data_IF_175338818553
#
_entry.id   IF_175338818553
#
_cell.length_a   1.000
_cell.length_b   1.000
_cell.length_c   1.000
_cell.angle_alpha   90.00
_cell.angle_beta   90.00
_cell.angle_gamma   90.00
#
_symmetry.space_group_name_H-M   'P 1'
#
loop_
_entity.id
_entity.type
_entity.pdbx_description
1 polymer ?
#
# COMPACT_ATOMS: atom_id res chain seq x y z
N UNK A 1 -2.75 -17.55 -18.16
CA UNK A 1 -4.50 -16.74 -17.43
C UNK A 1 -3.49 -16.49 -16.21
N UNK A 2 -3.87 -15.10 -15.87
CA UNK A 2 -3.06 -14.25 -15.00
C UNK A 2 -2.99 -14.87 -13.26
N UNK A 3 -2.20 -15.56 -13.38
CA UNK A 3 -1.94 -16.25 -11.48
C UNK A 3 -2.38 -15.32 -10.36
N UNK A 4 -2.23 -14.36 -10.99
CA UNK A 4 -2.22 -12.87 -9.72
C UNK A 4 -3.90 -12.97 -9.53
N UNK A 5 -4.91 -13.25 -10.51
CA UNK A 5 -6.06 -12.81 -9.99
C UNK A 5 -6.63 -13.84 -8.63
N UNK A 6 -6.00 -14.71 -8.39
CA UNK A 6 -6.27 -16.13 -6.64
C UNK A 6 -5.85 -14.51 -5.88
N UNK A 7 -6.88 -14.15 -4.89
CA UNK A 7 -7.51 -13.26 -3.98
C UNK A 7 -6.13 -13.93 -3.10
N UNK A 8 -6.00 -15.37 -2.65
CA UNK A 8 -4.82 -16.00 -1.67
C UNK A 8 -3.55 -16.08 -2.04
N UNK A 9 -3.36 -15.95 -3.15
CA UNK A 9 -2.17 -15.84 -4.06
C UNK A 9 -1.53 -14.42 -4.32
N UNK A 10 -2.40 -13.42 -4.10
CA UNK A 10 -1.97 -12.01 -4.30
C UNK A 10 -1.81 -11.54 -2.82
N UNK A 11 -2.54 -11.78 -1.64
CA UNK A 11 -2.10 -11.48 -0.38
C UNK A 11 -0.38 -12.13 0.04
N UNK A 12 -0.23 -13.09 -0.59
CA UNK A 12 1.17 -13.76 -0.27
C UNK A 12 2.38 -13.50 -1.27
N UNK A 13 1.43 -12.80 -2.42
CA UNK A 13 2.89 -12.13 -3.17
C UNK A 13 3.06 -10.64 -3.19
N UNK A 14 1.88 -10.07 -2.16
CA UNK A 14 2.05 -8.59 -2.10
C UNK A 14 3.04 -8.57 -0.85
N UNK A 15 3.08 -8.92 -0.08
CA UNK A 15 4.16 -8.70 0.99
C UNK A 15 5.32 -8.67 0.31
N UNK A 16 5.92 -10.53 -0.48
CA UNK A 16 7.16 -10.47 -0.80
C UNK A 16 7.75 -9.40 -1.88
N UNK A 17 6.44 -8.85 -2.87
CA UNK A 17 7.15 -7.65 -3.61
C UNK A 17 7.92 -6.09 -2.78
N UNK A 18 6.91 -6.61 -1.60
CA UNK A 18 7.64 -4.95 -0.68
C UNK A 18 8.81 -5.63 -0.50
N UNK A 19 9.09 -6.65 0.28
CA UNK A 19 10.28 -7.36 1.07
C UNK A 19 11.40 -7.09 -0.40
N UNK A 20 10.75 -7.47 -1.66
CA UNK A 20 12.01 -7.99 -2.52
C UNK A 20 12.53 -6.16 -3.71
N UNK A 21 11.75 -5.62 -2.83
CA UNK A 21 11.71 -4.22 -3.81
C UNK A 21 13.47 -3.48 -3.16
N UNK A 22 14.01 -3.72 -4.29
CA UNK A 22 15.76 -3.02 -3.92
C UNK A 22 15.88 -1.15 -4.27
N UNK A 23 15.11 -0.60 -5.11
CA UNK A 23 15.48 0.83 -5.40
C UNK A 23 13.96 1.76 -5.46
N UNK A 24 12.93 0.95 -6.08
CA UNK A 24 11.85 1.55 -6.32
C UNK A 24 10.51 0.95 -5.86
N UNK A 25 9.53 1.52 -5.92
CA UNK A 25 8.34 0.40 -5.41
C UNK A 25 7.45 1.87 -5.42
N UNK A 26 6.57 1.55 -6.71
CA UNK A 26 5.34 2.24 -7.29
C UNK A 26 4.07 1.67 -6.93
N UNK A 27 2.89 1.94 -6.20
CA UNK A 27 2.00 1.36 -5.80
C UNK A 27 0.90 2.17 -6.06
N UNK A 28 0.14 1.85 -7.20
CA UNK A 28 -1.17 2.11 -7.65
C UNK A 28 -2.50 1.67 -7.56
N UNK A 29 -3.33 2.49 -6.85
CA UNK A 29 -4.26 1.86 -6.50
C UNK A 29 -5.75 2.51 -6.69
N UNK A 30 -6.85 2.81 -7.18
CA UNK A 30 -8.01 3.14 -7.01
C UNK A 30 -8.01 3.88 -5.59
N UNK A 31 -8.49 2.72 -4.76
CA UNK A 31 -8.68 2.68 -3.06
C UNK A 31 -7.68 1.80 -2.76
N UNK A 32 -7.15 2.56 -1.43
CA UNK A 32 -5.85 1.46 -1.09
C UNK A 32 -6.92 1.35 0.38
N UNK A 33 -6.20 0.68 1.13
CA UNK A 33 -6.75 0.24 2.65
C UNK A 33 -5.34 -1.01 3.11
N UNK A 34 -4.12 0.08 3.39
CA UNK A 34 -3.63 -0.48 4.07
C UNK A 34 -3.36 -1.55 5.59
N UNK A 35 -3.14 -2.77 5.47
CA UNK A 35 -3.23 -3.27 7.05
C UNK A 35 -1.49 -3.14 7.24
N UNK A 36 -1.59 -3.12 8.92
CA UNK A 36 -0.69 -2.88 9.59
C UNK A 36 0.64 -3.36 9.67
N UNK A 37 0.28 -4.90 8.84
CA UNK A 37 1.48 -5.96 8.31
C UNK A 37 2.09 -4.96 7.43
N UNK A 38 1.15 -4.43 5.80
CA UNK A 38 1.72 -4.14 4.76
C UNK A 38 2.47 -2.22 5.19
N UNK A 39 1.99 -1.76 6.32
CA UNK A 39 2.74 -0.44 6.13
C UNK A 39 3.73 -0.82 7.50
N UNK A 40 3.93 -2.29 7.95
CA UNK A 40 5.42 -1.80 8.77
C UNK A 40 6.36 -2.55 7.81
N UNK A 41 6.04 -3.32 6.60
CA UNK A 41 6.89 -3.88 5.48
C UNK A 41 7.25 -2.73 4.75
N UNK A 42 6.53 -1.66 4.42
CA UNK A 42 6.72 -0.43 3.20
C UNK A 42 7.44 0.44 4.20
N UNK A 43 7.67 0.53 6.45
CA UNK A 43 8.53 1.30 5.99
C UNK A 43 9.96 0.75 6.65
N UNK A 44 10.00 -0.71 6.55
CA UNK A 44 10.99 -1.45 6.27
C UNK A 44 12.10 -1.04 5.76
N UNK A 45 10.64 -1.10 4.16
CA UNK A 45 11.45 -0.93 2.98
C UNK A 45 12.47 0.56 2.75
N UNK A 46 11.55 1.60 3.52
CA UNK A 46 12.13 2.75 3.51
C UNK A 46 13.27 2.86 4.34
N UNK A 47 13.37 2.27 5.18
CA UNK A 47 14.84 1.80 5.88
C UNK A 47 15.81 2.07 5.36
N UNK A 48 15.54 0.55 4.21
CA UNK A 48 16.33 -0.21 3.25
C UNK A 48 17.25 0.73 2.01
N UNK A 49 16.00 2.39 1.93
CA UNK A 49 16.47 3.04 0.88
C UNK A 49 16.03 2.97 -0.18
N UNK A 50 15.05 2.06 -0.05
CA UNK A 50 13.83 2.05 -1.20
C UNK A 50 13.19 3.01 -1.12
N UNK A 51 13.34 3.82 -2.55
CA UNK A 51 11.98 5.20 -2.69
C UNK A 51 10.28 4.71 -3.00
N UNK A 52 9.63 4.61 -1.92
CA UNK A 52 8.28 4.34 -2.12
C UNK A 52 7.27 5.55 -2.40
N UNK A 53 6.28 4.99 -3.78
CA UNK A 53 5.30 6.12 -4.51
C UNK A 53 4.10 5.40 -4.66
N UNK A 54 2.91 6.60 -4.12
CA UNK A 54 1.71 5.66 -3.91
C UNK A 54 0.51 6.62 -4.16
N UNK A 55 -0.02 6.02 -5.03
CA UNK A 55 -0.55 7.03 -6.08
C UNK A 55 -2.26 6.16 -5.90
N UNK A 56 -3.16 7.04 -5.04
CA UNK A 56 -4.58 6.49 -5.21
C UNK A 56 -5.51 7.62 -4.97
N UNK A 57 -6.58 7.37 -5.15
CA UNK A 57 -7.81 7.88 -4.77
C UNK A 57 -8.02 8.76 -3.36
N UNK A 58 -7.78 10.06 -3.02
CA UNK A 58 -8.59 10.02 -1.40
C UNK A 58 -10.07 9.86 -2.00
N UNK A 59 -10.76 9.25 -0.38
CA UNK A 59 -11.86 8.91 0.21
C UNK A 59 -11.77 9.91 0.85
N UNK A 60 -12.54 11.22 0.14
CA UNK A 60 -13.33 12.30 1.30
C UNK A 60 -14.31 11.93 1.68
N UNK A 61 -13.86 11.10 3.02
CA UNK A 61 -14.51 10.87 4.40
C UNK A 61 -13.38 11.36 5.14
N UNK A 62 -14.30 12.62 5.71
CA UNK A 62 -13.27 13.45 6.94
C UNK A 62 -14.89 13.27 7.93
N UNK A 63 -14.70 12.23 8.70
CA UNK A 63 -15.74 12.17 9.84
C UNK A 63 -15.04 12.81 10.75
N UNK A 64 -15.05 14.06 11.12
CA UNK A 64 -15.26 15.41 12.27
C UNK A 64 -13.99 16.53 11.85
N UNK A 65 -15.49 17.24 11.55
CA UNK A 65 -14.90 18.48 11.85
C UNK A 65 -16.04 19.31 12.31
N UNK A 66 -16.66 19.23 13.57
CA UNK A 66 -17.26 20.12 14.11
C UNK A 66 -17.66 21.46 13.38
N UNK A 67 -18.88 21.38 12.75
CA UNK A 67 -19.36 22.88 12.59
C UNK A 67 -18.91 23.97 13.60
N UNK A 68 -17.96 25.03 14.24
CA UNK A 68 -18.30 25.93 14.60
C UNK A 68 -19.28 26.94 14.01
N UNK A 69 -20.07 26.88 14.35
CA UNK A 69 -21.20 28.24 14.33
C UNK A 69 -20.29 29.73 14.86
#
# INVERSE_FOLDING_TARGET
>A
MAEFLNKKKLLEWVPKLIETAGKELVIISPYIQISEKIFKLLKESEKRGVEITLIYKTSRFISNSKTFS
#
